data_IF_206855093236
#
_entry.id   IF_206855093236
#
_cell.length_a   1.000
_cell.length_b   1.000
_cell.length_c   1.000
_cell.angle_alpha   90.00
_cell.angle_beta   90.00
_cell.angle_gamma   90.00
#
_symmetry.space_group_name_H-M   'P 1'
#
loop_
_entity.id
_entity.type
_entity.pdbx_description
1 polymer ?
#
# COMPACT_ATOMS: atom_id res chain seq x y z
N UNK A 1 7.47 -8.35 7.58
CA UNK A 1 7.43 -7.84 8.57
C UNK A 1 6.61 -6.44 8.80
N UNK A 2 5.49 -6.44 9.18
CA UNK A 2 4.91 -4.97 9.02
C UNK A 2 5.53 -4.22 9.81
N UNK A 3 5.81 -2.92 9.67
CA UNK A 3 6.69 -1.65 10.40
C UNK A 3 5.40 -0.75 10.37
N UNK A 4 5.03 0.17 11.15
CA UNK A 4 4.61 1.21 11.25
C UNK A 4 5.15 2.35 11.70
N UNK A 5 4.94 3.13 10.46
CA UNK A 5 5.32 4.86 10.74
C UNK A 5 4.38 5.68 11.47
N UNK A 6 5.28 6.17 12.42
CA UNK A 6 4.08 7.04 13.21
C UNK A 6 4.33 8.32 12.89
N UNK A 7 3.33 8.75 12.03
CA UNK A 7 3.76 10.43 11.49
C UNK A 7 2.04 10.77 12.21
N UNK A 8 2.24 11.14 13.34
CA UNK A 8 0.87 11.86 14.08
C UNK A 8 0.04 12.70 12.72
N UNK A 9 0.36 13.10 11.46
CA UNK A 9 0.00 14.04 10.76
C UNK A 9 -0.16 13.20 9.17
N UNK A 10 0.13 12.01 9.37
CA UNK A 10 0.08 10.88 8.01
C UNK A 10 -1.14 10.31 8.16
N UNK A 11 -1.91 10.53 7.59
CA UNK A 11 -3.17 9.61 7.63
C UNK A 11 -3.09 9.13 6.31
N UNK A 12 -2.46 9.45 5.20
CA UNK A 12 -2.31 9.43 3.66
C UNK A 12 -0.91 8.25 3.26
N UNK A 13 -0.22 7.71 4.78
CA UNK A 13 0.90 7.09 4.11
C UNK A 13 0.44 5.62 4.20
N UNK A 14 1.03 5.42 2.33
CA UNK A 14 0.87 4.12 1.88
C UNK A 14 2.19 3.23 1.69
N UNK A 15 1.89 2.19 2.09
CA UNK A 15 2.86 1.50 2.21
C UNK A 15 3.17 0.17 0.96
N UNK A 16 4.16 -0.49 0.17
CA UNK A 16 3.79 -2.10 -0.23
C UNK A 16 4.72 -2.72 0.38
N UNK A 17 4.16 -4.05 1.50
CA UNK A 17 4.18 -5.03 2.46
C UNK A 17 4.23 -5.97 1.69
N UNK A 18 5.64 -6.78 2.35
CA UNK A 18 5.88 -8.04 1.78
C UNK A 18 5.38 -9.22 2.49
N UNK A 19 5.51 -8.39 3.63
CA UNK A 19 4.82 -9.59 4.93
C UNK A 19 3.50 -9.30 5.08
N UNK A 20 2.66 -8.60 4.64
CA UNK A 20 1.42 -8.45 4.50
C UNK A 20 0.54 -9.36 3.16
N UNK A 21 -0.55 -10.28 4.15
CA UNK A 21 -1.02 -10.89 2.52
C UNK A 21 -2.61 -10.43 2.38
N UNK A 22 -3.06 -9.70 2.99
CA UNK A 22 -4.11 -8.63 2.64
C UNK A 22 -3.77 -7.03 2.78
N UNK A 23 -4.55 -6.82 1.79
CA UNK A 23 -4.78 -5.16 1.74
C UNK A 23 -5.23 -4.51 3.10
N UNK A 24 -4.85 -3.55 3.38
CA UNK A 24 -5.32 -3.23 4.77
C UNK A 24 -5.46 -1.58 4.89
N UNK A 25 -6.99 -0.83 5.15
CA UNK A 25 -6.43 0.38 5.66
C UNK A 25 -7.35 1.06 6.40
N UNK A 26 -7.11 1.74 6.75
CA UNK A 26 -7.68 2.22 8.23
C UNK A 26 -8.64 3.56 8.14
N UNK A 27 -8.86 3.65 6.96
CA UNK A 27 -9.52 5.10 6.59
C UNK A 27 -10.99 4.75 5.66
N UNK A 28 -12.16 4.42 6.29
CA UNK A 28 -13.62 4.35 5.94
C UNK A 28 -13.88 5.11 4.89
N UNK A 29 -13.34 6.31 4.72
CA UNK A 29 -13.29 7.27 3.80
C UNK A 29 -13.17 6.90 2.03
N UNK A 30 -11.91 6.09 2.09
CA UNK A 30 -11.33 5.44 1.26
C UNK A 30 -11.70 4.69 0.33
N UNK A 31 -13.34 3.99 0.89
CA UNK A 31 -13.67 2.88 0.14
C UNK A 31 -14.74 3.59 -0.90
N UNK A 32 -14.34 3.05 -2.35
CA UNK A 32 -15.71 3.57 -3.27
C UNK A 32 -16.71 2.36 -3.00
N UNK A 33 -16.61 1.26 -2.45
CA UNK A 33 -17.53 0.24 -2.30
C UNK A 33 -17.20 -0.20 -0.96
N UNK A 34 -18.23 -0.57 -0.49
CA UNK A 34 -17.71 -1.30 0.80
C UNK A 34 -18.72 -2.14 1.42
N UNK A 35 -18.82 -3.35 2.04
CA UNK A 35 -19.46 -4.10 2.66
C UNK A 35 -18.88 -4.28 4.33
N UNK A 36 -19.86 -3.63 5.27
CA UNK A 36 -19.52 -4.26 6.18
C UNK A 36 -19.73 -5.18 6.71
N UNK A 37 -18.48 -5.96 7.58
CA UNK A 37 -18.10 -7.42 7.94
C UNK A 37 -17.54 -7.49 9.42
N UNK A 38 -18.51 -8.40 10.38
CA UNK A 38 -17.99 -8.54 11.88
C UNK A 38 -16.67 -9.76 11.38
N UNK A 39 -16.06 -9.53 12.09
CA UNK A 39 -15.07 -10.86 11.96
C UNK A 39 -13.69 -10.53 11.71
N UNK A 40 -12.99 -11.64 12.84
CA UNK A 40 -11.15 -11.79 12.75
C UNK A 40 -10.83 -10.19 13.28
N UNK A 41 -9.92 -10.36 13.83
CA UNK A 41 -8.90 -9.26 13.96
C UNK A 41 -7.72 -9.59 13.22
N UNK A 42 -6.84 -8.30 12.86
CA UNK A 42 -5.29 -8.74 12.67
C UNK A 42 -4.40 -8.46 13.33
N UNK A 43 -3.02 -9.72 13.99
CA UNK A 43 -2.47 -9.00 14.81
C UNK A 43 -0.95 -8.75 14.64
N UNK A 44 -0.68 -7.63 14.70
CA UNK A 44 0.72 -6.55 14.55
C UNK A 44 1.62 -7.43 14.74
N UNK A 45 3.05 -6.77 14.65
CA UNK A 45 4.48 -7.56 14.88
C UNK A 45 4.70 -7.61 16.71
N UNK A 46 4.25 -6.28 16.88
CA UNK A 46 3.98 -5.95 18.58
C UNK A 46 3.32 -6.32 19.29
N UNK A 47 2.14 -7.46 18.44
CA UNK A 47 1.68 -8.25 19.50
C UNK A 47 0.06 -7.94 19.70
N UNK A 48 -0.01 -5.94 19.05
CA UNK A 48 -1.69 -5.58 19.16
C UNK A 48 -2.24 -6.41 18.25
N UNK A 49 -3.53 -5.89 18.85
CA UNK A 49 -4.66 -6.44 17.67
C UNK A 49 -5.92 -5.12 17.30
N UNK A 50 -6.18 -5.72 15.89
CA UNK A 50 -6.98 -4.53 15.56
C UNK A 50 -8.59 -4.88 14.90
N UNK A 51 -9.07 -5.01 15.03
CA UNK A 51 -10.80 -5.55 14.36
C UNK A 51 -10.74 -5.35 13.16
N UNK A 52 -11.41 -6.19 12.12
CA UNK A 52 -11.46 -5.97 10.86
C UNK A 52 -12.88 -5.71 10.80
N UNK A 53 -13.01 -4.55 10.45
CA UNK A 53 -14.57 -4.04 10.12
C UNK A 53 -15.56 -4.01 8.70
N UNK A 54 -14.67 -4.43 7.71
CA UNK A 54 -15.63 -4.74 6.60
C UNK A 54 -14.60 -4.80 5.10
N UNK A 55 -14.73 -5.17 3.99
CA UNK A 55 -13.97 -5.34 3.22
C UNK A 55 -14.22 -4.74 2.12
N UNK A 56 -13.81 -4.04 0.72
CA UNK A 56 -13.87 -3.35 -0.22
C UNK A 56 -13.10 -2.94 -1.29
N UNK A 57 -13.78 -1.94 -1.85
CA UNK A 57 -12.82 -1.98 -3.22
C UNK A 57 -12.51 -0.15 -2.88
N UNK A 58 -11.50 0.25 -3.32
CA UNK A 58 -10.79 1.40 -2.80
C UNK A 58 -9.96 2.00 -4.42
N UNK A 59 -9.65 3.11 -4.50
CA UNK A 59 -9.49 3.74 -5.49
C UNK A 59 -8.22 4.52 -5.75
N UNK A 60 -7.20 3.76 -5.27
CA UNK A 60 -5.66 4.44 -4.98
C UNK A 60 -5.61 5.34 -6.17
N UNK A 61 -5.05 6.91 -6.01
CA UNK A 61 -4.20 7.34 -6.93
C UNK A 61 -3.68 6.97 -7.39
N UNK A 62 -3.62 7.09 -9.00
CA UNK A 62 -3.04 6.22 -10.41
C UNK A 62 -2.78 5.09 -10.04
N UNK A 63 -3.62 4.41 -9.34
CA UNK A 63 -3.55 2.68 -9.48
C UNK A 63 -5.42 2.18 -10.31
N UNK A 64 -5.25 1.35 -10.50
CA UNK A 64 -6.64 1.01 -11.19
C UNK A 64 -7.20 0.81 -9.39
N UNK A 65 -8.59 0.74 -9.65
CA UNK A 65 -9.13 0.14 -8.73
C UNK A 65 -8.83 -1.36 -7.93
N UNK A 66 -8.99 -1.45 -6.65
CA UNK A 66 -7.82 -2.49 -6.11
C UNK A 66 -9.34 -2.73 -4.96
N UNK A 67 -9.87 -4.04 -5.79
CA UNK A 67 -11.12 -5.16 -4.31
C UNK A 67 -10.29 -5.60 -3.45
N UNK A 68 -11.03 -6.27 -2.40
CA UNK A 68 -10.70 -7.21 -1.28
C UNK A 68 -9.69 -6.41 -0.66
N UNK A 69 -9.75 -5.08 0.10
CA UNK A 69 -9.26 -4.07 0.78
C UNK A 69 -9.91 -4.50 2.10
N UNK A 70 -9.46 -4.97 3.23
CA UNK A 70 -9.89 -5.11 4.46
C UNK A 70 -9.84 -3.76 4.92
N UNK A 71 -11.36 -3.87 5.99
CA UNK A 71 -10.99 -2.15 6.92
C UNK A 71 -10.53 -2.39 8.45
N UNK A 72 -9.54 -1.74 8.52
CA UNK A 72 -9.49 -1.84 10.31
C UNK A 72 -9.48 -0.88 10.90
N UNK A 73 -10.04 -0.89 11.58
CA UNK A 73 -10.15 0.42 12.63
C UNK A 73 -9.04 0.07 13.42
N UNK A 74 -8.46 1.98 13.44
CA UNK A 74 -7.33 2.26 13.77
C UNK A 74 -6.38 2.05 12.74
N UNK A 75 -5.86 1.33 12.23
CA UNK A 75 -5.16 1.15 11.92
C UNK A 75 -4.46 2.70 10.85
N UNK A 76 -3.49 3.02 11.16
CA UNK A 76 -2.95 4.83 11.07
C UNK A 76 -2.29 4.47 9.55
N UNK A 77 -2.13 3.92 8.73
CA UNK A 77 -1.29 3.57 7.21
C UNK A 77 -2.44 2.47 6.57
N UNK A 78 -1.62 2.89 5.04
CA UNK A 78 -2.56 2.45 4.14
C UNK A 78 -1.53 1.34 4.11
N UNK A 79 -1.60 0.04 3.84
CA UNK A 79 -1.06 -1.08 3.79
C UNK A 79 -1.26 -1.87 2.27
N UNK A 80 -0.64 -2.06 1.31
CA UNK A 80 -0.91 -2.72 -0.20
C UNK A 80 -0.14 -4.12 0.14
N UNK A 81 -0.68 -5.44 0.07
CA UNK A 81 -0.15 -6.51 0.06
C UNK A 81 0.53 -6.63 -1.78
N UNK A 82 1.84 -6.94 -1.80
CA UNK A 82 2.75 -7.36 -2.46
C UNK A 82 2.00 -8.25 -3.16
N UNK A 83 1.99 -9.78 -2.54
CA UNK A 83 0.72 -10.85 -3.07
C UNK A 83 0.29 -10.49 -3.73
N UNK A 84 -0.58 -9.28 -3.08
CA UNK A 84 -2.30 -9.21 -3.65
C UNK A 84 -2.06 -8.49 -4.90
N UNK A 85 -0.82 -7.65 -5.07
CA UNK A 85 -0.92 -6.99 -6.62
C UNK A 85 -0.61 -7.90 -7.17
N UNK A 86 0.85 -8.74 -7.33
CA UNK A 86 1.24 -9.50 -8.09
C UNK A 86 -0.14 -10.38 -8.55
N UNK A 87 -1.05 -11.08 -7.84
CA UNK A 87 -1.94 -11.68 -8.28
C UNK A 87 -3.06 -10.99 -9.21
N UNK A 88 -2.89 -9.55 -9.29
CA UNK A 88 -3.72 -8.66 -10.43
C UNK A 88 -2.54 -8.78 -11.76
N UNK A 89 -1.47 -9.50 -11.65
CA UNK A 89 -0.90 -9.24 -13.15
C UNK A 89 0.22 -8.09 -12.98
N UNK A 90 0.28 -7.26 -11.83
CA UNK A 90 1.25 -6.25 -11.81
C UNK A 90 2.42 -6.74 -11.39
N UNK A 91 3.95 -5.94 -11.65
CA UNK A 91 4.60 -6.43 -11.18
C UNK A 91 5.08 -5.45 -10.45
N UNK A 92 5.87 -6.15 -9.34
CA UNK A 92 6.16 -4.90 -8.02
C UNK A 92 8.02 -5.37 -8.40
N UNK A 93 8.78 -4.21 -8.94
CA UNK A 93 10.10 -4.22 -9.01
C UNK A 93 11.24 -3.57 -7.74
N UNK A 94 12.00 -4.08 -6.98
CA UNK A 94 12.64 -3.75 -6.25
C UNK A 94 14.17 -3.63 -6.36
N UNK A 95 14.86 -2.46 -6.08
CA UNK A 95 15.97 -1.57 -6.13
C UNK A 95 16.60 -1.31 -4.79
N UNK A 96 18.02 -1.03 -4.75
CA UNK A 96 18.31 -0.73 -2.98
C UNK A 96 17.70 0.41 -2.69
N UNK A 97 17.08 1.27 -3.69
CA UNK A 97 17.03 2.28 -3.09
C UNK A 97 15.23 3.04 -3.53
N UNK A 98 14.62 2.06 -4.42
CA UNK A 98 13.81 2.37 -5.25
C UNK A 98 12.58 1.34 -5.19
N UNK A 99 11.38 1.31 -5.81
CA UNK A 99 10.48 0.27 -6.27
C UNK A 99 9.59 0.97 -7.08
N UNK A 100 9.55 0.06 -8.10
CA UNK A 100 8.79 0.76 -9.40
C UNK A 100 6.96 -0.53 -9.41
N UNK A 101 5.92 -0.31 -9.78
CA UNK A 101 5.01 -0.84 -10.17
C UNK A 101 4.39 -0.63 -11.32
N UNK A 102 4.41 -1.62 -11.94
CA UNK A 102 3.92 -2.04 -13.69
C UNK A 102 2.73 -2.59 -13.86
N UNK A 103 2.22 -2.07 -15.06
CA UNK A 103 1.42 -2.77 -15.48
C UNK A 103 1.17 -3.93 -16.18
N UNK A 104 0.89 -5.26 -16.45
CA UNK A 104 1.10 -6.19 -17.30
C UNK A 104 1.73 -5.74 -19.11
N UNK A 105 1.53 -4.81 -19.29
CA UNK A 105 2.21 -4.22 -20.46
C UNK A 105 3.74 -3.19 -19.88
N UNK A 106 3.85 -3.56 -18.57
CA UNK A 106 4.85 -3.14 -18.45
C UNK A 106 5.20 -1.25 -18.58
N UNK A 107 4.15 -1.09 -18.39
CA UNK A 107 3.77 0.53 -18.50
C UNK A 107 4.16 0.73 -16.86
N UNK A 108 4.90 1.62 -16.27
CA UNK A 108 5.41 2.36 -15.43
C UNK A 108 4.15 3.18 -14.58
N UNK A 109 3.26 2.92 -13.23
CA UNK A 109 2.10 3.40 -12.58
C UNK A 109 2.87 4.11 -11.65
N UNK A 110 3.11 3.59 -10.37
CA UNK A 110 4.00 4.29 -9.52
C UNK A 110 5.22 3.84 -9.10
N UNK A 111 6.33 5.01 -8.73
CA UNK A 111 7.74 4.46 -8.04
C UNK A 111 7.48 5.11 -6.57
N UNK A 112 8.37 4.62 -5.81
CA UNK A 112 8.35 5.05 -4.61
C UNK A 112 10.08 5.15 -4.05
N UNK A 113 10.54 5.55 -2.97
CA UNK A 113 11.44 5.44 -2.24
C UNK A 113 11.36 4.85 -1.13
N UNK A 114 12.78 3.98 -1.10
CA UNK A 114 12.86 3.62 0.13
C UNK A 114 13.28 4.69 1.11
N UNK A 115 12.48 4.18 2.65
CA UNK A 115 12.47 4.87 3.93
C UNK A 115 13.50 4.68 4.51
N UNK A 116 14.11 5.70 6.16
CA UNK A 116 15.15 5.41 6.79
C UNK A 116 14.78 3.73 7.37
N UNK A 117 13.44 3.58 7.53
CA UNK A 117 12.69 1.96 8.35
C UNK A 117 12.95 1.34 7.58
N UNK A 118 13.27 0.84 6.56
CA UNK A 118 13.38 -0.17 5.26
C UNK A 118 12.09 -0.32 4.59
N UNK A 119 11.18 0.70 4.50
CA UNK A 119 10.66 0.24 3.72
C UNK A 119 10.12 1.36 2.58
N UNK A 120 9.03 0.64 1.79
CA UNK A 120 8.97 1.42 0.36
C UNK A 120 7.74 2.24 0.43
N UNK A 121 7.68 3.66 0.60
CA UNK A 121 6.61 4.64 0.84
C UNK A 121 5.76 4.54 -0.12
N UNK A 122 4.79 4.56 -0.82
CA UNK A 122 3.75 4.85 -1.71
C UNK A 122 3.52 6.22 -1.74
N UNK A 123 4.23 6.90 -2.49
CA UNK A 123 3.77 8.75 -2.52
C UNK A 123 2.33 8.40 -2.93
N UNK A 124 0.98 8.96 -3.02
CA UNK A 124 -0.04 8.70 -3.34
C UNK A 124 -0.02 10.04 -4.91
N UNK A 125 0.38 10.80 -4.41
CA UNK A 125 0.88 12.03 -5.10
C UNK A 125 1.90 11.62 -6.13
N UNK A 126 1.79 11.21 -6.90
CA UNK A 126 2.85 10.72 -7.96
C UNK A 126 3.77 11.93 -8.92
N UNK A 127 2.78 12.79 -8.91
CA UNK A 127 3.29 13.83 -9.45
C UNK A 127 4.58 14.48 -8.90
N UNK A 128 5.06 15.12 -7.87
CA UNK A 128 5.53 15.07 -7.29
C UNK A 128 6.76 14.37 -7.06
N UNK A 129 6.29 12.72 -6.57
CA UNK A 129 7.71 11.65 -5.90
C UNK A 129 8.50 11.44 -7.94
N UNK A 130 7.47 11.06 -8.96
CA UNK A 130 8.31 10.93 -10.12
C UNK A 130 8.44 11.90 -10.80
N UNK A 131 8.24 13.26 -10.72
CA UNK A 131 8.94 14.16 -11.12
C UNK A 131 10.53 14.48 -10.02
N UNK A 132 10.10 14.53 -9.12
CA UNK A 132 11.45 14.50 -8.05
C UNK A 132 12.55 13.25 -7.95
N UNK A 133 11.85 12.33 -8.25
CA UNK A 133 12.57 10.87 -8.25
C UNK A 133 13.12 10.48 -9.71
N UNK A 134 12.54 11.20 -10.51
CA UNK A 134 13.20 11.01 -12.09
C UNK A 134 13.86 9.54 -11.91
N UNK A 135 13.33 8.54 -12.17
CA UNK A 135 13.99 6.90 -12.69
C UNK A 135 14.28 6.93 -13.87
N UNK A 136 16.09 7.29 -13.51
CA UNK A 136 16.70 6.93 -14.95
C UNK A 136 16.81 5.57 -15.25
N UNK A 137 17.02 5.21 -16.58
CA UNK A 137 16.60 3.87 -17.56
C UNK A 137 17.69 2.77 -16.48
N UNK A 138 18.66 3.12 -16.12
CA UNK A 138 19.14 1.85 -14.85
C UNK A 138 19.09 1.78 -13.59
N UNK A 139 17.69 2.35 -13.73
CA UNK A 139 17.69 2.08 -12.17
C UNK A 139 16.79 0.45 -11.85
N UNK A 140 16.52 0.24 -13.01
CA UNK A 140 15.71 -0.81 -12.96
C UNK A 140 16.22 -2.17 -14.28
#
# INVERSE_FOLDING_TARGET
MMKLAFKVMDTCLWYLDSGCSRHMIGDRSLFKVFKSKKGGNVTFSDGSKSQIKGKGTISPPRLPDIANVLYVEGLRVNLLSISQICDQDFMVLFSKGKCLMLDKSRKKLISSVRTLDNCYDLVPDANIVCNNIRLPNEDL
#
